data_IF_511509649404
#
_entry.id   IF_511509649404
#
_cell.length_a   1.000
_cell.length_b   1.000
_cell.length_c   1.000
_cell.angle_alpha   90.00
_cell.angle_beta   90.00
_cell.angle_gamma   90.00
#
_symmetry.space_group_name_H-M   'P 1'
#
loop_
_entity.id
_entity.type
_entity.pdbx_description
1 polymer ?
#
# COMPACT_ATOMS: atom_id res chain seq x y z
N UNK A 1 -17.16 29.37 -28.01
CA UNK A 1 -15.92 29.14 -27.13
C UNK A 1 -15.68 29.04 -25.66
N UNK A 2 -15.75 27.72 -25.21
CA UNK A 2 -15.57 27.82 -23.55
C UNK A 2 -14.92 28.02 -23.03
N UNK A 3 -14.95 28.74 -21.52
CA UNK A 3 -13.73 29.94 -21.35
C UNK A 3 -12.64 28.43 -20.81
N UNK A 4 -11.56 28.95 -21.53
CA UNK A 4 -10.28 28.10 -21.08
C UNK A 4 -9.81 27.92 -19.39
N UNK A 5 -10.07 28.81 -18.80
CA UNK A 5 -10.34 29.23 -17.58
C UNK A 5 -10.47 27.43 -16.90
N UNK A 6 -11.71 27.15 -17.05
CA UNK A 6 -12.47 25.72 -17.05
C UNK A 6 -11.55 24.22 -16.99
N UNK A 7 -10.78 24.50 -17.90
CA UNK A 7 -10.03 23.23 -18.19
C UNK A 7 -8.20 23.42 -17.97
N UNK A 8 -7.83 24.50 -17.38
CA UNK A 8 -6.42 24.56 -16.87
C UNK A 8 -6.27 23.77 -16.94
N UNK A 9 -5.46 22.62 -16.90
CA UNK A 9 -4.69 21.98 -16.39
C UNK A 9 -3.96 22.70 -15.10
N UNK A 10 -4.43 22.25 -13.87
CA UNK A 10 -3.28 22.95 -13.38
C UNK A 10 -2.19 21.97 -13.21
N UNK A 11 -1.08 22.47 -13.26
CA UNK A 11 0.68 21.90 -13.64
C UNK A 11 0.27 21.26 -12.33
N UNK A 12 0.86 19.92 -11.82
CA UNK A 12 0.28 19.26 -10.71
C UNK A 12 -0.74 19.17 -9.72
N UNK A 13 -1.92 18.93 -10.51
CA UNK A 13 -3.01 18.21 -10.38
C UNK A 13 -2.81 16.36 -10.63
N UNK A 14 -2.51 16.55 -8.97
CA UNK A 14 -2.22 14.92 -8.82
C UNK A 14 -3.53 14.73 -8.25
N UNK A 15 -4.42 13.77 -9.16
CA UNK A 15 -5.48 13.12 -9.00
C UNK A 15 -5.47 11.42 -7.62
N UNK A 16 -4.25 11.20 -7.75
CA UNK A 16 -4.07 10.19 -6.75
C UNK A 16 -2.96 10.45 -5.95
N UNK A 17 -3.07 10.25 -4.80
CA UNK A 17 -1.81 10.71 -3.37
C UNK A 17 -1.12 9.50 -3.51
N UNK A 18 -0.20 10.14 -3.52
CA UNK A 18 1.35 8.73 -3.49
C UNK A 18 0.65 7.72 -2.41
N UNK A 19 0.04 7.83 -1.14
CA UNK A 19 -0.22 7.43 -0.37
C UNK A 19 -1.09 6.20 -1.42
N UNK A 20 -2.46 6.61 -2.06
CA UNK A 20 -3.16 5.96 -2.33
C UNK A 20 -2.60 4.90 -3.17
N UNK A 21 -1.68 5.07 -4.12
CA UNK A 21 -0.35 4.82 -4.64
C UNK A 21 0.36 3.25 -3.82
N UNK A 22 0.62 3.90 -3.24
CA UNK A 22 1.64 2.89 -2.24
C UNK A 22 0.97 1.90 -1.24
N UNK A 23 -0.67 2.08 -1.00
CA UNK A 23 -1.54 1.24 -0.36
C UNK A 23 -1.87 0.13 -1.59
N UNK A 24 -2.22 0.49 -2.76
CA UNK A 24 -1.98 -0.22 -3.89
C UNK A 24 -0.64 -1.38 -4.05
N UNK A 25 0.09 -0.70 -4.01
CA UNK A 25 1.33 -1.91 -4.61
C UNK A 25 1.68 -2.53 -2.88
N UNK A 26 1.31 -2.00 -2.37
CA UNK A 26 1.12 -2.75 -0.92
C UNK A 26 0.28 -4.59 -0.87
N UNK A 27 -1.26 -4.06 -1.31
CA UNK A 27 -1.84 -5.10 -1.33
C UNK A 27 -1.79 -6.25 -2.44
N UNK A 28 -0.86 -5.32 -3.66
CA UNK A 28 -0.42 -6.28 -4.68
C UNK A 28 0.36 -7.18 -4.38
N UNK A 29 1.44 -6.73 -4.16
CA UNK A 29 2.49 -7.71 -3.35
C UNK A 29 2.03 -8.65 -2.34
N UNK A 30 1.34 -8.35 -1.73
CA UNK A 30 1.03 -9.14 -0.37
C UNK A 30 -0.21 -10.06 -0.84
N UNK A 31 -1.00 -10.16 -1.86
CA UNK A 31 -1.93 -11.10 -2.23
C UNK A 31 -0.38 -11.93 -2.90
N UNK A 32 0.42 -11.31 -3.72
CA UNK A 32 1.06 -12.26 -4.61
C UNK A 32 1.91 -13.22 -3.65
N UNK A 33 2.29 -12.25 -2.86
CA UNK A 33 3.56 -13.48 -1.60
C UNK A 33 2.68 -14.30 -0.66
N UNK A 34 1.07 -13.98 -0.94
CA UNK A 34 0.74 -15.16 0.13
C UNK A 34 0.10 -15.96 -1.16
N UNK A 35 -0.58 -16.07 -2.33
CA UNK A 35 -0.60 -16.93 -3.08
C UNK A 35 0.48 -17.77 -3.56
N UNK A 36 2.18 -17.07 -3.25
CA UNK A 36 3.18 -17.82 -4.21
C UNK A 36 3.76 -18.92 -2.65
N UNK A 37 3.66 -18.38 -1.44
CA UNK A 37 4.65 -18.62 -0.58
C UNK A 37 3.68 -18.89 0.78
N UNK A 38 2.56 -19.11 1.02
CA UNK A 38 1.90 -19.12 1.89
C UNK A 38 1.01 -20.84 1.26
N UNK A 39 0.86 -21.45 2.15
CA UNK A 39 0.31 -23.15 1.71
C UNK A 39 -1.02 -23.02 3.42
N UNK A 40 -1.96 -23.77 3.13
CA UNK A 40 -2.61 -24.49 4.29
C UNK A 40 -1.64 -24.94 5.50
N UNK A 41 -0.81 -25.57 5.26
CA UNK A 41 0.23 -26.12 6.50
C UNK A 41 1.95 -25.85 6.82
N UNK A 42 2.05 -24.65 5.75
CA UNK A 42 3.20 -24.35 5.91
C UNK A 42 3.07 -22.74 5.41
N UNK A 43 4.15 -21.91 6.01
CA UNK A 43 4.67 -20.50 5.80
C UNK A 43 5.93 -20.99 5.12
N UNK A 44 6.42 -20.64 3.78
CA UNK A 44 7.72 -20.22 3.53
C UNK A 44 8.18 -19.47 4.41
N UNK A 45 9.65 -18.99 4.35
CA UNK A 45 10.95 -18.66 4.55
C UNK A 45 10.41 -17.00 3.58
N UNK A 46 10.79 -17.26 2.48
CA UNK A 46 10.69 -16.70 1.54
C UNK A 46 9.36 -15.19 1.71
N UNK A 47 8.40 -15.58 1.94
CA UNK A 47 6.97 -14.89 2.34
C UNK A 47 7.27 -14.01 3.36
N UNK A 48 8.67 -14.55 4.84
CA UNK A 48 8.65 -13.01 5.92
C UNK A 48 9.70 -12.55 4.87
N UNK A 49 10.57 -13.47 3.95
CA UNK A 49 11.35 -12.14 3.26
C UNK A 49 10.87 -10.88 2.50
N UNK A 50 9.94 -11.23 1.90
CA UNK A 50 8.69 -10.29 0.80
C UNK A 50 8.07 -9.42 1.86
N UNK A 51 8.03 -9.60 2.64
CA UNK A 51 6.96 -9.19 3.87
C UNK A 51 8.10 -8.02 4.40
N UNK A 52 9.11 -8.60 5.04
CA UNK A 52 10.00 -7.98 5.54
C UNK A 52 10.98 -6.59 4.22
N UNK A 53 11.13 -7.08 2.92
CA UNK A 53 11.25 -5.99 2.06
C UNK A 53 10.13 -4.92 1.96
N UNK A 54 9.14 -5.06 1.85
CA UNK A 54 7.95 -4.16 1.99
C UNK A 54 7.58 -3.66 3.33
N UNK A 55 7.88 -3.90 4.55
CA UNK A 55 8.15 -3.04 5.41
C UNK A 55 9.21 -2.01 5.29
N UNK A 56 10.41 -2.46 5.26
CA UNK A 56 11.60 -1.46 4.96
C UNK A 56 11.67 -0.69 3.33
N UNK A 57 11.03 -0.80 2.40
CA UNK A 57 10.32 -0.24 1.44
C UNK A 57 9.75 0.98 1.60
N UNK A 58 8.27 0.40 2.34
CA UNK A 58 7.57 1.49 2.96
C UNK A 58 7.99 2.58 3.89
N UNK A 59 8.81 2.47 5.21
CA UNK A 59 9.33 3.10 5.70
C UNK A 59 10.90 4.17 5.39
N UNK A 60 11.49 3.51 4.04
CA UNK A 60 12.03 4.76 3.26
C UNK A 60 11.12 5.42 2.74
N UNK A 61 10.37 4.73 2.06
CA UNK A 61 9.15 5.82 1.23
C UNK A 61 8.58 6.42 1.93
N UNK A 62 7.76 6.52 2.69
CA UNK A 62 7.57 7.66 3.50
C UNK A 62 8.50 8.70 4.20
N UNK A 63 9.43 8.35 4.50
CA UNK A 63 10.66 9.22 5.24
C UNK A 63 11.50 10.12 3.81
N UNK A 64 11.09 9.44 2.75
CA UNK A 64 11.84 10.00 1.94
C UNK A 64 10.65 11.19 1.19
N UNK A 65 9.19 11.12 1.11
CA UNK A 65 8.17 11.83 0.52
C UNK A 65 7.58 12.34 2.17
N UNK A 66 7.98 12.67 2.81
CA UNK A 66 7.45 12.84 4.15
C UNK A 66 6.58 14.02 4.01
N UNK A 67 7.10 14.89 3.16
CA UNK A 67 6.21 16.68 2.95
C UNK A 67 5.05 16.12 1.58
N UNK A 68 5.05 15.02 1.21
CA UNK A 68 4.04 14.93 0.60
C UNK A 68 2.34 14.23 1.09
N UNK A 69 3.10 13.56 2.43
CA UNK A 69 1.97 12.85 2.91
C UNK A 69 1.21 14.00 4.38
N UNK A 70 0.10 14.23 4.16
CA UNK A 70 -1.32 14.61 5.19
C UNK A 70 -1.10 13.77 6.10
N UNK A 71 -1.52 14.42 7.39
CA UNK A 71 -1.78 13.57 8.58
C UNK A 71 -2.69 12.46 8.40
N UNK A 72 -3.28 13.10 7.80
CA UNK A 72 -4.89 11.98 7.33
C UNK A 72 -4.51 11.08 6.23
N UNK A 73 -3.75 11.20 4.81
CA UNK A 73 -2.71 9.84 4.33
C UNK A 73 -1.93 9.13 5.08
N UNK A 74 -1.46 9.65 6.33
CA UNK A 74 -0.34 8.73 6.79
C UNK A 74 -1.56 7.72 7.88
N UNK A 75 -2.83 8.18 8.30
CA UNK A 75 -3.68 7.38 9.03
C UNK A 75 -4.37 6.47 8.17
N UNK A 76 -4.38 6.79 6.76
CA UNK A 76 -4.99 5.90 5.86
C UNK A 76 -4.22 4.81 5.62
N UNK A 77 -3.32 5.26 5.36
CA UNK A 77 -1.91 4.13 5.32
C UNK A 77 -1.85 2.87 6.57
N UNK A 78 -1.70 3.80 7.64
CA UNK A 78 -1.39 2.70 9.00
C UNK A 78 -2.80 1.90 9.20
N UNK A 79 -4.06 2.23 8.40
CA UNK A 79 -5.20 1.83 8.69
C UNK A 79 -5.15 0.44 7.54
N UNK A 80 -4.57 0.82 6.30
CA UNK A 80 -4.56 -0.46 5.35
C UNK A 80 -3.50 -1.43 6.11
N UNK A 81 -2.11 -1.18 6.49
CA UNK A 81 -1.84 -2.11 6.75
C UNK A 81 -1.94 -2.60 7.64
N UNK A 82 -2.64 -2.61 8.82
CA UNK A 82 -3.46 -3.21 10.16
C UNK A 82 -4.63 -4.05 9.29
N UNK A 83 -5.55 -3.53 8.49
CA UNK A 83 -6.53 -4.62 7.83
C UNK A 83 -5.70 -5.08 6.95
N UNK A 84 -4.56 -5.40 6.39
CA UNK A 84 -4.01 -6.24 5.39
C UNK A 84 -3.75 -7.50 6.81
N UNK A 85 -3.06 -7.03 7.62
CA UNK A 85 -2.85 -8.14 8.82
C UNK A 85 -4.11 -8.74 9.33
N UNK A 86 -5.15 -8.54 9.07
CA UNK A 86 -6.14 -8.92 9.97
C UNK A 86 -7.05 -9.21 8.71
N UNK A 87 -6.71 -9.54 7.63
CA UNK A 87 -7.08 -9.61 6.48
C UNK A 87 -6.39 -11.49 6.59
N UNK A 88 -5.02 -11.22 6.23
CA UNK A 88 -4.37 -12.54 6.89
C UNK A 88 -4.30 -13.38 7.51
N UNK A 89 -4.61 -12.82 8.93
CA UNK A 89 -5.12 -14.06 10.03
C UNK A 89 -6.54 -14.29 9.39
N UNK A 90 -7.81 -13.57 9.04
CA UNK A 90 -9.10 -13.88 8.58
C UNK A 90 -8.89 -15.22 7.14
N UNK A 91 -8.12 -15.06 6.54
CA UNK A 91 -8.15 -15.96 5.69
C UNK A 91 -7.32 -16.97 5.79
N UNK A 92 -6.02 -16.81 6.63
CA UNK A 92 -5.88 -18.33 7.85
C UNK A 92 -6.64 -19.05 8.25
N UNK A 93 -7.59 -18.33 9.24
CA UNK A 93 -8.34 -19.01 10.31
C UNK A 93 -9.43 -19.81 9.47
N UNK A 94 -9.70 -19.42 8.08
CA UNK A 94 -11.22 -20.64 7.34
C UNK A 94 -9.96 -21.52 6.70
N UNK A 95 -9.14 -21.12 6.09
CA UNK A 95 -8.36 -22.51 5.44
C UNK A 95 -7.60 -23.76 6.36
#
# INVERSE_FOLDING_TARGET
MLPDEVYKRRPNHNNTPESVTLIIANFIIFAVATQLFVSINKISTAFWVVVGALVVYNFFNIRKYREDYSKAQVIAYVLSVIIMVIFFFVIRGRA
#
